data_IF_739151928450
#
_entry.id   IF_739151928450
#
_cell.length_a   1.000
_cell.length_b   1.000
_cell.length_c   1.000
_cell.angle_alpha   90.00
_cell.angle_beta   90.00
_cell.angle_gamma   90.00
#
_symmetry.space_group_name_H-M   'P 1'
#
loop_
_entity.id
_entity.type
_entity.pdbx_description
1 polymer ?
#
# COMPACT_ATOMS: atom_id res chain seq x y z
N UNK A 1 -31.56 -31.27 63.10
CA UNK A 1 -31.31 -31.69 61.66
C UNK A 1 -31.54 -30.46 61.20
N UNK A 2 -30.58 -30.24 59.90
CA UNK A 2 -30.13 -29.20 59.44
C UNK A 2 -30.92 -28.48 58.73
N UNK A 3 -31.37 -27.06 58.80
CA UNK A 3 -31.99 -25.96 58.22
C UNK A 3 -31.71 -25.68 56.73
N UNK A 4 -32.34 -25.27 55.85
CA UNK A 4 -32.67 -25.39 54.35
C UNK A 4 -31.90 -24.17 54.15
N UNK A 5 -30.61 -23.58 53.44
CA UNK A 5 -30.25 -22.86 52.91
C UNK A 5 -29.75 -22.81 51.67
N UNK A 6 -30.71 -22.56 50.94
CA UNK A 6 -30.24 -22.95 49.21
C UNK A 6 -31.54 -22.77 48.46
N UNK A 7 -32.15 -21.55 48.10
CA UNK A 7 -32.36 -21.15 46.55
C UNK A 7 -31.95 -19.82 46.07
N UNK A 8 -31.66 -18.94 47.30
CA UNK A 8 -31.14 -17.15 46.41
C UNK A 8 -30.08 -17.35 45.36
N UNK A 9 -28.96 -18.22 45.44
CA UNK A 9 -28.14 -18.15 44.49
C UNK A 9 -28.02 -18.63 43.07
N UNK A 10 -29.02 -19.26 42.70
CA UNK A 10 -29.51 -19.88 41.00
C UNK A 10 -30.51 -18.90 40.54
N UNK A 11 -30.92 -18.12 41.42
CA UNK A 11 -32.70 -17.23 40.87
C UNK A 11 -31.50 -16.04 40.20
N UNK A 12 -30.40 -15.19 41.07
CA UNK A 12 -29.84 -14.24 40.70
C UNK A 12 -28.49 -14.70 39.39
N UNK A 13 -28.15 -15.64 39.49
CA UNK A 13 -27.32 -16.16 38.22
C UNK A 13 -28.06 -16.11 36.85
N UNK A 14 -29.43 -16.24 36.71
CA UNK A 14 -30.16 -16.98 36.05
C UNK A 14 -30.62 -15.17 35.56
N UNK A 15 -31.07 -14.18 36.35
CA UNK A 15 -31.40 -12.99 36.02
C UNK A 15 -30.14 -12.39 35.62
N UNK A 16 -28.89 -12.08 36.05
CA UNK A 16 -27.64 -11.97 34.87
C UNK A 16 -26.99 -12.67 33.53
N UNK A 17 -27.67 -13.98 33.25
CA UNK A 17 -27.23 -14.11 32.39
C UNK A 17 -28.51 -14.24 31.12
N UNK A 18 -29.97 -13.41 31.80
CA UNK A 18 -30.50 -12.93 30.59
C UNK A 18 -30.51 -11.66 30.43
N UNK A 19 -30.14 -11.18 31.50
CA UNK A 19 -29.65 -9.05 31.39
C UNK A 19 -28.55 -9.15 30.25
N UNK A 20 -26.97 -10.04 30.15
CA UNK A 20 -26.65 -10.00 29.44
C UNK A 20 -26.62 -10.79 28.14
N UNK A 21 -27.36 -11.57 28.17
CA UNK A 21 -28.20 -12.06 26.59
C UNK A 21 -28.82 -11.07 25.66
N UNK A 22 -29.80 -10.18 26.56
CA UNK A 22 -30.22 -9.03 26.69
C UNK A 22 -29.35 -8.10 25.74
N UNK A 23 -28.54 -7.67 26.02
CA UNK A 23 -27.73 -6.48 25.93
C UNK A 23 -26.83 -6.61 25.10
N UNK A 24 -26.18 -8.35 24.97
CA UNK A 24 -26.19 -8.58 23.74
C UNK A 24 -26.50 -8.74 22.11
N UNK A 25 -27.62 -9.15 22.11
CA UNK A 25 -29.00 -9.40 21.42
C UNK A 25 -29.93 -8.30 20.95
N UNK A 26 -30.04 -7.16 21.97
CA UNK A 26 -30.79 -5.97 21.54
C UNK A 26 -30.04 -5.62 20.65
N UNK A 27 -28.81 -4.74 20.59
CA UNK A 27 -28.05 -4.04 19.61
C UNK A 27 -27.92 -5.19 18.38
N UNK A 28 -28.04 -6.24 18.53
CA UNK A 28 -28.00 -6.54 17.05
C UNK A 28 -29.35 -7.20 16.36
N UNK A 29 -30.16 -6.95 17.18
CA UNK A 29 -31.36 -6.51 16.50
C UNK A 29 -31.68 -5.99 15.77
N UNK A 30 -31.87 -4.41 16.58
CA UNK A 30 -30.87 -3.46 16.38
C UNK A 30 -30.39 -3.00 15.59
N UNK A 31 -29.14 -3.41 15.32
CA UNK A 31 -28.56 -3.93 13.88
C UNK A 31 -29.01 -4.42 12.93
N UNK A 32 -29.79 -5.43 13.12
CA UNK A 32 -30.52 -6.07 11.95
C UNK A 32 -31.99 -5.16 11.42
N UNK A 33 -32.46 -4.62 12.15
CA UNK A 33 -33.56 -4.07 12.19
C UNK A 33 -33.35 -2.69 11.25
N UNK A 34 -32.36 -2.13 11.85
CA UNK A 34 -31.72 -0.85 10.80
C UNK A 34 -31.47 -1.00 9.62
N UNK A 35 -30.68 -2.28 9.35
CA UNK A 35 -30.30 -2.82 8.21
C UNK A 35 -31.24 -3.53 7.18
N UNK A 36 -32.37 -3.82 7.73
CA UNK A 36 -33.31 -4.15 6.78
C UNK A 36 -34.07 -2.90 6.53
N UNK A 37 -34.23 -1.83 7.48
CA UNK A 37 -35.02 -0.74 7.45
C UNK A 37 -34.27 0.37 6.18
N UNK A 38 -32.91 0.22 6.29
CA UNK A 38 -31.84 0.77 5.01
C UNK A 38 -31.79 0.42 3.99
N UNK A 39 -32.32 -0.97 4.07
CA UNK A 39 -32.31 -1.40 2.82
C UNK A 39 -33.58 -1.57 1.88
N UNK A 40 -34.80 -1.48 2.86
CA UNK A 40 -36.14 -1.39 2.37
C UNK A 40 -36.44 0.04 1.96
N UNK A 41 -35.12 0.99 2.25
CA UNK A 41 -35.83 2.33 1.71
C UNK A 41 -35.45 2.44 0.34
N UNK A 42 -34.64 2.03 -0.29
CA UNK A 42 -33.42 2.30 -1.09
C UNK A 42 -33.61 1.28 -2.36
N UNK A 43 -33.86 0.06 -2.38
CA UNK A 43 -34.30 -0.97 -3.66
C UNK A 43 -34.80 -0.67 -4.68
N UNK A 44 -34.61 0.43 -5.13
CA UNK A 44 -35.21 1.11 -6.62
C UNK A 44 -34.58 1.74 -6.99
N UNK A 45 -33.24 1.49 -6.99
CA UNK A 45 -31.39 2.24 -7.44
C UNK A 45 -31.70 0.82 -8.81
N UNK A 46 -31.79 1.18 -9.72
CA UNK A 46 -32.55 0.29 -10.99
C UNK A 46 -31.09 -0.62 -10.83
N UNK A 47 -30.91 -1.82 -10.94
CA UNK A 47 -30.27 -2.48 -11.37
C UNK A 47 -30.59 -2.29 -13.11
N UNK A 48 -30.15 -1.65 -13.93
CA UNK A 48 -29.93 -1.37 -15.37
C UNK A 48 -28.59 -2.24 -15.71
N UNK A 49 -28.83 -2.94 -16.56
CA UNK A 49 -28.16 -3.71 -17.83
C UNK A 49 -26.59 -3.55 -17.85
N UNK A 50 -26.25 -2.43 -17.29
CA UNK A 50 -25.11 -1.09 -17.99
C UNK A 50 -24.13 -1.24 -16.23
N UNK A 51 -25.55 -0.69 -15.58
CA UNK A 51 -24.08 -0.24 -14.62
C UNK A 51 -25.50 -1.03 -13.07
N UNK A 52 -24.32 -1.61 -11.99
CA UNK A 52 -24.78 -1.89 -11.06
C UNK A 52 -24.19 -1.31 -9.74
N UNK A 53 -25.17 -0.13 -9.14
CA UNK A 53 -25.06 0.38 -7.66
C UNK A 53 -25.28 -0.27 -6.35
N UNK A 54 -25.42 -1.75 -6.27
CA UNK A 54 -26.16 -2.27 -5.45
C UNK A 54 -24.76 -2.10 -4.32
N UNK A 55 -23.36 -2.28 -4.59
CA UNK A 55 -22.33 -1.75 -3.74
C UNK A 55 -22.54 -0.04 -3.13
N UNK A 56 -22.80 0.74 -4.00
CA UNK A 56 -23.22 2.03 -3.45
C UNK A 56 -24.37 2.27 -2.45
N UNK A 57 -25.38 1.87 -2.85
CA UNK A 57 -26.54 1.62 -1.69
C UNK A 57 -26.33 0.51 -0.23
N UNK A 58 -25.59 -0.31 -0.52
CA UNK A 58 -24.93 -1.02 0.30
C UNK A 58 -24.01 -0.43 1.66
N UNK A 59 -22.94 0.87 0.58
CA UNK A 59 -22.65 1.68 1.30
C UNK A 59 -23.10 2.60 2.09
N UNK A 60 -24.36 3.35 1.24
CA UNK A 60 -24.99 4.53 1.91
C UNK A 60 -25.98 4.47 3.48
N UNK A 61 -26.54 2.20 2.90
CA UNK A 61 -27.31 2.24 4.18
C UNK A 61 -26.17 1.60 5.09
N UNK A 62 -24.86 1.08 5.55
CA UNK A 62 -23.74 0.63 6.11
C UNK A 62 -23.20 2.81 7.07
N UNK A 63 -23.58 3.29 6.33
CA UNK A 63 -23.06 4.92 6.96
C UNK A 63 -24.25 5.07 7.74
N UNK A 64 -25.77 5.09 7.18
CA UNK A 64 -27.28 5.26 8.24
C UNK A 64 -26.80 4.30 9.21
N UNK A 65 -26.58 3.28 9.36
CA UNK A 65 -26.09 2.34 10.21
C UNK A 65 -25.45 2.62 11.49
N UNK A 66 -24.40 4.10 10.81
CA UNK A 66 -23.07 4.12 12.07
C UNK A 66 -21.80 3.65 11.52
N UNK A 67 -21.84 3.13 10.68
CA UNK A 67 -20.72 2.11 10.01
C UNK A 67 -20.13 3.07 9.35
N UNK A 68 -18.61 3.43 10.24
CA UNK A 68 -17.62 4.70 9.37
C UNK A 68 -17.24 3.95 7.88
N UNK A 69 -16.91 4.15 7.05
CA UNK A 69 -16.19 3.71 6.09
C UNK A 69 -15.07 4.06 6.03
N UNK A 70 -13.70 2.77 5.69
CA UNK A 70 -12.49 3.11 5.92
C UNK A 70 -12.05 3.65 5.71
N UNK A 71 -11.14 5.16 6.38
CA UNK A 71 -10.65 5.98 5.67
C UNK A 71 -8.99 5.38 4.90
N UNK A 72 -9.33 5.95 3.49
CA UNK A 72 -8.20 6.17 2.27
C UNK A 72 -6.72 7.19 3.58
N UNK A 73 -5.86 6.23 3.84
CA UNK A 73 -4.58 6.84 3.95
C UNK A 73 -4.03 7.34 3.07
N UNK A 74 -4.03 8.43 1.94
CA UNK A 74 -3.08 9.00 1.38
C UNK A 74 -1.75 9.45 1.92
N UNK A 75 -0.54 8.71 1.37
CA UNK A 75 1.03 9.13 1.58
C UNK A 75 0.94 10.20 0.75
N UNK A 76 2.10 11.51 0.76
CA UNK A 76 2.50 12.06 0.35
C UNK A 76 4.25 12.01 -0.06
N UNK A 77 3.95 12.65 -1.22
CA UNK A 77 5.09 12.04 -1.72
C UNK A 77 5.85 12.50 -3.36
N UNK A 78 7.18 12.99 -3.59
CA UNK A 78 7.34 13.41 -4.85
C UNK A 78 7.65 12.11 -5.78
N UNK A 79 6.81 12.00 -7.15
CA UNK A 79 7.45 11.25 -8.36
C UNK A 79 7.80 12.37 -9.65
N UNK A 80 9.42 11.98 -10.27
CA UNK A 80 9.46 12.42 -10.99
C UNK A 80 9.70 12.31 -12.39
N UNK A 81 9.56 12.55 -13.47
CA UNK A 81 10.20 11.95 -14.99
C UNK A 81 10.90 12.64 -15.64
N UNK A 82 11.73 12.38 -16.52
CA UNK A 82 12.26 13.01 -17.76
C UNK A 82 12.85 12.53 -18.94
N UNK A 83 11.91 12.66 -20.02
CA UNK A 83 12.33 12.39 -21.29
C UNK A 83 14.15 12.58 -21.85
N UNK A 84 14.69 12.24 -22.12
CA UNK A 84 16.25 12.54 -22.67
C UNK A 84 16.37 11.98 -24.26
N UNK A 85 17.68 12.22 -24.53
CA UNK A 85 17.83 11.48 -26.34
C UNK A 85 17.54 10.84 -26.11
N UNK A 86 17.75 9.57 -25.63
CA UNK A 86 18.27 8.07 -25.98
C UNK A 86 17.62 7.49 -24.95
N UNK A 87 16.44 7.93 -23.98
CA UNK A 87 15.91 7.25 -23.03
C UNK A 87 14.87 7.95 -22.30
N UNK A 88 14.70 7.70 -21.05
CA UNK A 88 14.35 8.18 -19.80
C UNK A 88 14.63 8.12 -18.48
N UNK A 89 14.36 8.59 -17.58
CA UNK A 89 14.88 9.10 -16.13
C UNK A 89 13.26 8.79 -15.41
N UNK A 90 13.37 8.20 -14.60
CA UNK A 90 12.37 8.52 -13.45
C UNK A 90 12.99 8.23 -12.18
N UNK A 91 12.33 8.67 -11.08
CA UNK A 91 12.80 8.96 -10.04
C UNK A 91 11.45 8.95 -8.60
N UNK A 92 11.37 9.18 -7.41
CA UNK A 92 10.50 9.14 -6.01
C UNK A 92 11.17 9.08 -4.76
N UNK A 93 10.91 10.00 -4.39
CA UNK A 93 11.29 10.02 -2.88
C UNK A 93 11.06 8.33 -1.97
N UNK A 94 11.74 8.55 -0.66
CA UNK A 94 11.28 6.95 -0.33
C UNK A 94 10.88 7.54 1.04
N UNK A 95 10.34 8.41 1.44
CA UNK A 95 9.18 8.28 2.70
C UNK A 95 7.59 8.49 2.87
N UNK A 96 7.59 7.39 3.63
CA UNK A 96 5.78 7.15 3.14
C UNK A 96 5.51 7.24 4.71
N UNK A 97 4.02 7.97 4.40
CA UNK A 97 3.40 8.89 5.73
C UNK A 97 2.00 8.26 6.03
N UNK A 98 1.33 8.15 7.10
CA UNK A 98 0.21 7.81 7.93
C UNK A 98 -0.31 9.12 8.20
N UNK A 99 -1.11 9.77 7.71
CA UNK A 99 -1.70 11.06 8.18
C UNK A 99 -0.35 11.88 8.59
N UNK A 100 -0.13 12.23 9.54
CA UNK A 100 1.30 13.37 9.72
C UNK A 100 2.44 12.38 10.30
N UNK A 101 2.47 11.00 10.46
CA UNK A 101 3.50 10.68 11.00
C UNK A 101 4.28 9.68 10.12
N UNK A 102 5.41 9.69 10.03
CA UNK A 102 6.50 9.13 8.91
C UNK A 102 6.48 7.44 9.13
N UNK A 103 5.27 6.76 8.93
CA UNK A 103 5.49 5.02 8.93
C UNK A 103 6.70 4.67 8.26
N UNK A 104 7.25 4.97 6.87
CA UNK A 104 8.35 4.23 6.54
C UNK A 104 9.52 5.31 5.88
N UNK A 105 10.59 5.55 6.31
CA UNK A 105 11.48 6.40 5.68
C UNK A 105 11.89 5.63 4.31
N UNK A 106 12.07 4.18 4.09
CA UNK A 106 12.38 3.58 3.25
C UNK A 106 11.92 2.67 1.97
N UNK A 107 10.79 3.62 1.65
CA UNK A 107 9.61 2.68 0.88
C UNK A 107 10.02 3.17 -0.47
N UNK A 108 9.99 1.78 -1.49
CA UNK A 108 10.27 2.05 -2.84
C UNK A 108 8.49 2.28 -3.58
N UNK A 109 8.60 3.60 -4.79
CA UNK A 109 7.67 3.96 -4.84
C UNK A 109 7.86 4.06 -6.64
N UNK A 110 8.98 3.07 -7.09
CA UNK A 110 9.19 2.85 -8.81
C UNK A 110 9.37 2.09 -9.21
N UNK A 111 8.33 1.26 -9.37
CA UNK A 111 7.82 -0.48 -9.87
C UNK A 111 7.95 -0.61 -11.19
N UNK A 112 8.50 -1.70 -11.06
CA UNK A 112 9.06 -2.61 -12.59
C UNK A 112 7.40 -2.86 -13.22
N UNK A 113 7.40 -2.50 -14.18
CA UNK A 113 6.08 -3.27 -14.66
C UNK A 113 6.50 -4.47 -15.84
N UNK A 114 7.83 -3.90 -16.22
CA UNK A 114 8.40 -5.05 -17.58
C UNK A 114 10.24 -5.02 -17.40
N UNK A 115 10.83 -5.40 -18.07
CA UNK A 115 12.14 -5.17 -18.38
C UNK A 115 12.46 -3.81 -18.93
N UNK A 116 11.20 -3.04 -19.67
CA UNK A 116 11.31 -2.05 -20.42
C UNK A 116 10.86 -0.81 -20.04
N UNK A 117 9.58 -1.22 -19.14
CA UNK A 117 8.65 -0.33 -18.28
C UNK A 117 8.84 0.13 -17.31
N UNK A 118 8.74 0.75 -16.54
CA UNK A 118 8.51 1.58 -14.97
C UNK A 118 7.39 2.15 -15.09
N UNK A 119 6.91 2.41 -13.75
CA UNK A 119 6.14 3.17 -13.53
C UNK A 119 6.04 3.75 -11.91
N UNK A 120 5.85 5.13 -11.61
CA UNK A 120 6.29 6.10 -10.35
C UNK A 120 4.74 6.10 -10.07
N UNK A 121 4.80 5.97 -8.81
CA UNK A 121 3.17 5.61 -8.47
C UNK A 121 3.40 6.97 -7.08
N UNK A 122 2.09 7.89 -7.32
CA UNK A 122 1.59 8.73 -6.29
C UNK A 122 -0.12 8.56 -5.29
N UNK A 123 -0.15 9.09 -4.32
CA UNK A 123 -1.78 8.62 -3.69
C UNK A 123 -1.69 8.03 -2.77
N UNK A 124 -2.79 7.23 -2.82
CA UNK A 124 -2.82 5.69 -1.91
C UNK A 124 -2.27 4.31 -2.30
N UNK A 125 -1.29 4.24 -1.44
CA UNK A 125 0.07 3.34 -1.31
C UNK A 125 -0.63 2.03 -1.85
N UNK A 126 -1.34 1.52 -1.38
CA UNK A 126 -2.02 -0.09 -1.29
C UNK A 126 -2.62 0.42 -3.40
N UNK A 127 -3.18 0.85 -3.10
CA UNK A 127 -3.97 1.28 -4.92
C UNK A 127 -2.72 1.15 -5.53
N UNK A 128 -1.81 2.02 -5.71
CA UNK A 128 -0.87 1.63 -6.22
C UNK A 128 -0.23 0.69 -6.60
N UNK A 129 0.09 -0.16 -5.38
CA UNK A 129 1.05 -1.40 -5.06
C UNK A 129 -0.19 -2.53 -6.02
N UNK A 130 -1.21 -2.62 -5.80
CA UNK A 130 -1.94 -3.56 -6.63
C UNK A 130 -2.53 -3.14 -8.07
N UNK A 131 -2.47 -2.05 -8.44
CA UNK A 131 -2.34 -1.32 -9.42
C UNK A 131 -1.28 -1.59 -10.53
N UNK A 132 0.02 -1.13 -9.67
CA UNK A 132 1.29 -1.83 -10.31
C UNK A 132 1.49 -3.23 -10.92
N UNK A 133 1.26 -4.10 -9.59
CA UNK A 133 1.25 -5.73 -10.04
C UNK A 133 0.45 -6.19 -11.01
N UNK A 134 -0.74 -6.09 -10.93
CA UNK A 134 -1.82 -6.05 -12.07
C UNK A 134 -1.67 -5.68 -13.62
N UNK A 135 -1.13 -4.45 -13.68
CA UNK A 135 -0.25 -3.90 -14.96
C UNK A 135 0.66 -4.93 -15.14
N UNK A 136 1.61 -5.05 -14.10
CA UNK A 136 2.80 -6.18 -14.64
C UNK A 136 2.57 -7.61 -14.87
N UNK A 137 1.73 -8.32 -14.20
CA UNK A 137 1.15 -9.24 -14.95
C UNK A 137 0.74 -9.26 -15.83
N UNK A 138 -0.58 -8.52 -16.48
CA UNK A 138 -0.80 -8.16 -17.73
C UNK A 138 -0.09 -8.15 -18.86
N UNK A 139 0.44 -7.48 -18.71
CA UNK A 139 1.69 -6.95 -19.83
C UNK A 139 2.48 -8.12 -19.66
N UNK A 140 3.47 -8.58 -18.93
CA UNK A 140 3.96 -9.91 -18.96
C UNK A 140 3.34 -11.24 -19.73
N UNK A 141 2.25 -11.27 -19.08
CA UNK A 141 1.13 -12.29 -20.35
C UNK A 141 0.89 -11.66 -21.34
N UNK A 142 0.97 -10.29 -21.77
CA UNK A 142 1.17 -10.21 -23.40
C UNK A 142 2.31 -10.70 -24.46
N UNK A 143 3.68 -10.07 -23.12
CA UNK A 143 4.76 -10.32 -24.00
C UNK A 143 5.11 -12.22 -23.90
N UNK A 144 5.05 -12.76 -23.20
CA UNK A 144 4.55 -14.66 -23.04
C UNK A 144 3.83 -14.75 -24.53
N UNK A 145 2.82 -14.21 -24.79
CA UNK A 145 1.49 -14.91 -25.72
C UNK A 145 2.35 -14.27 -27.47
N UNK A 146 2.64 -13.02 -26.91
CA UNK A 146 3.02 -12.02 -28.35
C UNK A 146 4.48 -12.95 -28.52
N UNK A 147 5.30 -13.67 -27.86
CA UNK A 147 6.78 -13.49 -28.02
C UNK A 147 7.16 -12.04 -28.50
N UNK A 148 6.67 -11.03 -28.10
CA UNK A 148 7.52 -9.10 -28.60
C UNK A 148 7.31 -8.57 -26.83
N UNK A 149 8.66 -7.75 -26.74
CA UNK A 149 8.17 -6.79 -25.60
C UNK A 149 6.94 -5.67 -25.92
N UNK A 150 6.44 -5.42 -24.54
CA UNK A 150 5.18 -4.80 -24.18
C UNK A 150 5.76 -3.25 -24.76
N UNK A 151 4.63 -2.74 -25.38
CA UNK A 151 4.48 -1.13 -26.16
C UNK A 151 4.33 -0.27 -24.67
N UNK A 152 4.76 0.82 -24.72
CA UNK A 152 4.54 1.40 -23.46
C UNK A 152 2.94 2.10 -22.94
N UNK A 153 2.74 2.65 -24.28
CA UNK A 153 0.98 2.59 -24.85
C UNK A 153 0.11 1.79 -24.16
N UNK A 154 0.32 0.29 -24.05
CA UNK A 154 0.18 -0.75 -23.86
C UNK A 154 -0.16 -0.37 -22.26
N UNK A 155 0.57 -0.42 -21.38
CA UNK A 155 0.79 -0.08 -20.23
C UNK A 155 -0.34 1.11 -19.72
N UNK A 156 -0.06 2.02 -20.39
CA UNK A 156 -1.46 3.23 -20.20
C UNK A 156 -2.57 2.76 -20.72
N UNK A 157 -2.80 2.36 -21.87
CA UNK A 157 -4.62 1.97 -21.72
C UNK A 157 -4.89 1.19 -21.15
N UNK A 158 -4.04 -0.01 -20.74
CA UNK A 158 -4.71 -0.77 -18.96
C UNK A 158 -4.80 -0.11 -17.75
N UNK A 159 -3.77 0.53 -17.66
CA UNK A 159 -4.13 1.44 -16.48
C UNK A 159 -5.52 2.21 -16.34
N UNK A 160 -5.55 3.39 -18.05
CA UNK A 160 -6.59 4.04 -17.59
C UNK A 160 -7.74 3.53 -17.59
N UNK A 161 -8.14 2.53 -18.89
CA UNK A 161 -9.23 1.69 -18.43
C UNK A 161 -9.60 0.97 -17.23
N UNK A 162 -8.93 0.45 -16.38
CA UNK A 162 -8.82 0.14 -15.41
C UNK A 162 -9.14 1.75 -14.09
N UNK A 163 -8.19 2.43 -13.85
CA UNK A 163 -8.96 3.72 -13.34
C UNK A 163 -10.08 4.08 -13.52
N UNK A 164 -9.93 4.20 -14.23
CA UNK A 164 -11.69 4.80 -15.29
C UNK A 164 -13.29 4.42 -14.94
N UNK A 165 -12.48 2.79 -15.04
CA UNK A 165 -13.93 1.79 -14.47
C UNK A 165 -14.23 1.92 -13.41
N UNK A 166 -13.27 2.41 -11.95
CA UNK A 166 -13.61 2.47 -11.05
C UNK A 166 -13.63 4.23 -10.94
N UNK A 167 -13.98 5.13 -11.80
CA UNK A 167 -14.37 6.37 -11.82
C UNK A 167 -13.54 7.20 -10.47
N UNK A 168 -12.10 6.91 -10.52
CA UNK A 168 -11.53 7.49 -9.33
C UNK A 168 -11.50 6.97 -8.05
N UNK A 169 -12.07 5.89 -7.67
CA UNK A 169 -12.50 5.15 -5.98
C UNK A 169 -11.03 4.63 -5.99
N UNK A 170 -10.24 4.42 -6.88
CA UNK A 170 -8.93 3.69 -6.98
C UNK A 170 -7.81 5.34 -7.11
N UNK A 171 -7.31 5.46 -5.62
CA UNK A 171 -6.57 6.80 -5.90
C UNK A 171 -5.35 6.66 -6.10
N UNK A 172 -4.87 6.25 -7.42
CA UNK A 172 -3.60 5.76 -7.92
C UNK A 172 -3.30 6.70 -9.34
N UNK A 173 -2.19 7.51 -8.69
CA UNK A 173 -1.84 8.59 -9.65
C UNK A 173 -0.52 8.03 -10.23
N UNK A 174 -0.34 7.83 -11.59
CA UNK A 174 0.95 7.44 -12.37
C UNK A 174 1.76 8.07 -13.13
N UNK A 175 2.93 8.68 -12.92
CA UNK A 175 3.72 8.31 -14.12
C UNK A 175 4.18 6.80 -14.65
N UNK A 176 3.75 6.52 -16.06
CA UNK A 176 4.01 5.56 -16.68
C UNK A 176 5.11 5.70 -17.64
N UNK A 177 6.24 5.21 -17.91
CA UNK A 177 7.23 5.32 -18.78
C UNK A 177 8.38 4.49 -19.18
N UNK A 178 8.71 4.62 -20.22
CA UNK A 178 9.40 3.15 -21.01
C UNK A 178 10.14 3.80 -22.23
N UNK A 179 11.10 2.83 -22.53
CA UNK A 179 11.34 2.55 -23.78
C UNK A 179 10.96 1.58 -24.37
N UNK A 180 10.31 1.76 -26.10
CA UNK A 180 9.99 0.80 -27.07
C UNK A 180 10.75 1.28 -28.45
N UNK A 181 9.46 0.25 -29.37
CA UNK A 181 10.81 0.58 -30.47
C UNK A 181 10.45 1.77 -31.56
N UNK A 182 9.45 2.66 -31.06
CA UNK A 182 9.28 3.77 -31.64
C UNK A 182 9.71 4.91 -30.87
N UNK A 183 10.64 4.60 -29.31
CA UNK A 183 11.19 5.20 -28.93
C UNK A 183 10.82 5.95 -27.27
N UNK A 184 11.49 6.59 -26.64
CA UNK A 184 11.41 6.98 -24.92
C UNK A 184 9.83 7.94 -24.84
N UNK A 185 8.77 7.05 -24.26
CA UNK A 185 7.69 7.56 -23.94
C UNK A 185 7.45 7.58 -22.61
N UNK A 186 6.98 9.15 -22.31
CA UNK A 186 6.37 8.97 -20.59
C UNK A 186 4.89 9.60 -20.84
N UNK A 187 3.92 8.64 -19.79
CA UNK A 187 2.78 9.29 -20.11
C UNK A 187 2.30 9.38 -18.38
N UNK A 188 1.49 10.43 -18.27
CA UNK A 188 0.97 10.67 -17.00
C UNK A 188 -0.35 9.75 -16.79
N UNK A 189 -0.76 9.58 -16.20
CA UNK A 189 -2.13 8.98 -15.73
C UNK A 189 -2.83 8.92 -14.28
N UNK A 190 -4.17 9.95 -14.49
CA UNK A 190 -4.61 10.14 -12.98
C UNK A 190 -5.64 9.23 -12.61
N UNK A 191 -6.08 8.76 -11.37
CA UNK A 191 -7.00 8.43 -10.78
C UNK A 191 -8.32 8.20 -11.35
N UNK A 192 -8.82 9.37 -12.33
CA UNK A 192 -10.33 9.56 -12.83
C UNK A 192 -9.65 8.62 -14.57
N UNK A 193 -8.42 8.29 -14.67
CA UNK A 193 -8.32 7.74 -16.36
C UNK A 193 -8.00 8.75 -17.18
N UNK A 194 -8.18 10.15 -16.93
CA UNK A 194 -7.04 11.03 -17.51
C UNK A 194 -6.22 10.87 -17.61
N UNK A 195 -5.18 11.14 -19.14
CA UNK A 195 -3.88 10.55 -19.58
C UNK A 195 -3.64 11.78 -20.79
N UNK A 196 -2.04 12.40 -20.03
CA UNK A 196 -1.07 13.42 -21.11
C UNK A 196 0.04 12.59 -21.36
N UNK A 197 0.31 12.64 -22.67
CA UNK A 197 2.26 12.31 -23.20
C UNK A 197 2.46 13.80 -22.45
N UNK A 198 3.67 13.47 -22.05
CA UNK A 198 4.89 14.97 -21.89
C UNK A 198 6.49 14.73 -21.66
N UNK A 199 6.44 15.43 -22.22
CA UNK A 199 9.01 15.39 -21.82
C UNK A 199 9.21 15.44 -20.94
N UNK A 200 8.23 15.77 -19.81
CA UNK A 200 8.48 15.72 -18.41
C UNK A 200 7.49 15.39 -17.58
N UNK A 201 7.07 15.45 -15.71
CA UNK A 201 6.20 15.08 -15.17
C UNK A 201 6.47 15.27 -14.04
N UNK A 202 5.79 15.77 -12.82
CA UNK A 202 5.92 16.03 -11.66
C UNK A 202 4.96 15.78 -10.96
N UNK A 203 4.08 14.42 -9.89
CA UNK A 203 3.32 14.09 -9.48
C UNK A 203 3.34 13.83 -8.31
N UNK A 204 2.10 13.95 -7.46
CA UNK A 204 2.38 13.92 -5.67
C UNK A 204 2.38 14.89 -4.89
N UNK A 205 2.41 14.94 -3.79
CA UNK A 205 2.23 16.43 -2.61
C UNK A 205 3.38 17.59 -2.86
N UNK A 206 4.72 16.99 -3.20
CA UNK A 206 6.05 17.68 -3.74
C UNK A 206 6.15 18.37 -5.35
N UNK A 207 5.02 18.20 -6.08
CA UNK A 207 5.09 18.24 -7.82
C UNK A 207 5.10 19.51 -7.85
N UNK A 208 4.52 20.76 -7.30
CA UNK A 208 4.46 22.10 -7.55
C UNK A 208 6.08 22.06 -7.30
N UNK A 209 6.74 22.26 -6.26
CA UNK A 209 8.15 22.47 -6.12
C UNK A 209 8.94 22.09 -7.32
N UNK A 210 8.75 20.29 -7.39
CA UNK A 210 9.36 19.69 -8.52
C UNK A 210 9.62 20.23 -9.93
N UNK A 211 8.24 20.48 -10.41
CA UNK A 211 7.72 21.01 -11.73
C UNK A 211 8.17 22.65 -11.93
N UNK A 212 8.49 23.30 -10.57
CA UNK A 212 9.52 25.15 -10.82
C UNK A 212 10.60 24.56 -11.21
N UNK A 213 11.32 23.21 -10.87
CA UNK A 213 12.87 23.27 -11.49
C UNK A 213 12.96 22.44 -13.09
N UNK A 214 11.91 21.52 -13.34
CA UNK A 214 11.67 21.06 -14.38
C UNK A 214 11.59 22.10 -15.43
N UNK A 215 10.63 22.84 -14.87
CA UNK A 215 10.58 24.39 -16.27
C UNK A 215 11.24 25.08 -16.65
N UNK A 216 12.27 25.49 -15.07
CA UNK A 216 13.40 25.94 -15.27
C UNK A 216 14.23 25.47 -16.06
N UNK A 217 14.87 23.93 -16.53
CA UNK A 217 15.85 23.66 -16.82
C UNK A 217 15.98 22.83 -17.58
N UNK A 218 14.71 22.07 -17.94
CA UNK A 218 14.79 21.27 -18.92
C UNK A 218 15.21 21.57 -20.46
N UNK A 219 15.59 21.04 -21.00
CA UNK A 219 16.20 21.51 -22.39
C UNK A 219 15.89 19.81 -23.02
N UNK A 220 15.05 20.27 -24.42
CA UNK A 220 15.13 19.32 -25.91
C UNK A 220 16.45 18.35 -26.16
N UNK A 221 16.52 16.75 -25.90
CA UNK A 221 17.38 16.66 -26.05
C UNK A 221 18.56 16.61 -25.33
N UNK A 222 18.77 16.91 -24.11
CA UNK A 222 19.19 16.30 -22.78
C UNK A 222 20.39 15.01 -23.26
N UNK A 223 21.39 15.27 -22.44
CA UNK A 223 22.56 13.83 -22.50
C UNK A 223 21.88 13.19 -20.98
N UNK A 224 22.43 11.80 -21.04
CA UNK A 224 21.94 11.08 -19.66
C UNK A 224 21.99 11.56 -18.77
N UNK A 225 23.02 12.45 -18.46
CA UNK A 225 24.20 12.76 -17.42
C UNK A 225 23.32 14.29 -16.83
N UNK A 226 23.02 14.88 -17.33
CA UNK A 226 22.23 16.21 -17.63
C UNK A 226 20.54 15.66 -17.21
N UNK A 227 20.38 14.46 -17.76
CA UNK A 227 18.72 14.24 -17.21
C UNK A 227 18.82 13.42 -15.79
N UNK A 228 19.65 12.95 -15.69
CA UNK A 228 19.90 12.62 -14.03
C UNK A 228 20.18 13.84 -13.29
N UNK A 229 20.66 14.50 -13.07
CA UNK A 229 21.20 15.67 -12.65
C UNK A 229 19.50 16.94 -12.47
N UNK A 230 18.80 16.60 -13.41
CA UNK A 230 17.61 17.28 -13.43
C UNK A 230 16.66 16.52 -12.37
N UNK A 231 16.47 15.61 -12.30
CA UNK A 231 15.72 15.01 -11.77
C UNK A 231 16.26 14.72 -9.79
N UNK A 232 17.24 14.65 -10.16
CA UNK A 232 17.88 14.73 -8.69
C UNK A 232 17.30 16.13 -8.43
N UNK A 233 17.97 17.10 -8.90
CA UNK A 233 17.72 18.54 -7.91
C UNK A 233 15.80 19.00 -8.05
N UNK A 234 15.01 18.28 -8.88
CA UNK A 234 13.87 18.24 -8.44
C UNK A 234 13.00 17.64 -7.78
N UNK A 235 13.72 16.52 -7.64
CA UNK A 235 13.33 15.76 -6.23
C UNK A 235 13.94 16.71 -5.03
N UNK A 236 14.90 17.04 -4.93
CA UNK A 236 15.20 17.49 -4.15
C UNK A 236 14.66 18.91 -3.53
N UNK A 237 14.26 19.66 -4.95
CA UNK A 237 13.55 20.24 -4.50
C UNK A 237 11.81 20.02 -3.94
N UNK A 238 11.22 18.79 -4.06
CA UNK A 238 10.33 18.47 -3.69
C UNK A 238 10.44 18.14 -2.24
N UNK A 239 11.28 17.39 -2.24
CA UNK A 239 11.59 16.55 -0.98
C UNK A 239 12.05 18.32 0.09
N UNK A 240 12.56 19.06 0.11
CA UNK A 240 12.63 20.57 0.66
C UNK A 240 11.63 20.97 0.92
N UNK A 241 10.71 21.01 -0.22
CA UNK A 241 9.30 22.28 0.16
C UNK A 241 7.87 21.29 0.62
N UNK A 242 8.84 20.11 0.14
CA UNK A 242 7.31 18.92 0.96
C UNK A 242 7.31 18.30 2.06
N UNK A 243 6.61 18.57 3.11
CA UNK A 243 6.59 17.93 4.44
C UNK A 243 6.61 16.42 4.14
N UNK A 244 5.31 15.76 3.75
CA UNK A 244 5.38 14.48 3.25
C UNK A 244 6.64 14.04 1.98
N UNK A 245 7.25 14.78 1.75
CA UNK A 245 8.56 13.98 1.19
C UNK A 245 10.04 14.01 1.78
N UNK A 246 10.53 12.90 1.60
CA UNK A 246 12.37 13.25 1.95
C UNK A 246 12.27 12.09 2.00
N UNK A 247 13.93 11.85 3.00
CA UNK A 247 14.33 10.56 3.77
C UNK A 247 15.86 10.53 2.40
N UNK A 248 15.32 9.44 1.62
CA UNK A 248 16.23 9.31 0.32
C UNK A 248 15.46 9.20 -1.00
N UNK A 249 16.29 9.66 -1.84
CA UNK A 249 15.50 9.93 -3.38
C UNK A 249 16.35 8.27 -4.19
N UNK A 250 15.22 7.58 -4.74
CA UNK A 250 15.57 6.51 -6.15
C UNK A 250 15.42 6.56 -7.22
N UNK A 251 16.05 6.46 -8.49
CA UNK A 251 15.88 6.58 -9.77
C UNK A 251 16.06 5.52 -10.53
N UNK A 252 15.31 5.21 -11.66
CA UNK A 252 15.85 4.38 -12.66
C UNK A 252 16.23 5.17 -14.09
N UNK A 253 16.97 4.71 -14.68
CA UNK A 253 17.86 5.28 -15.78
C UNK A 253 17.03 3.94 -17.04
N UNK A 254 15.94 4.42 -17.95
CA UNK A 254 16.03 3.16 -18.82
C UNK A 254 16.61 4.26 -20.22
N UNK A 255 16.75 3.12 -20.64
CA UNK A 255 17.58 2.95 -22.41
C UNK A 255 16.71 1.96 -22.97
N UNK A 256 17.07 1.65 -24.16
CA UNK A 256 16.67 1.09 -25.45
C UNK A 256 16.97 -0.59 -24.86
N UNK A 257 18.34 -1.17 -24.52
CA UNK A 257 18.68 -1.86 -24.09
C UNK A 257 18.90 -2.29 -22.87
N UNK A 258 18.56 -1.34 -21.66
CA UNK A 258 18.46 -2.06 -20.07
C UNK A 258 18.09 -0.52 -19.32
N UNK A 259 17.64 -1.16 -17.83
CA UNK A 259 17.02 -0.43 -16.82
C UNK A 259 18.23 -0.46 -15.76
N UNK A 260 18.56 0.87 -15.58
CA UNK A 260 19.38 0.89 -14.05
C UNK A 260 19.06 1.40 -12.95
N UNK A 261 18.81 0.81 -12.13
CA UNK A 261 18.06 1.42 -10.66
C UNK A 261 19.26 1.99 -9.64
N UNK A 262 19.11 3.16 -9.50
CA UNK A 262 20.28 3.90 -8.82
C UNK A 262 19.30 4.25 -7.51
N UNK A 263 19.86 4.11 -6.63
CA UNK A 263 19.78 4.51 -5.00
C UNK A 263 19.95 3.27 -3.85
N UNK A 264 19.62 3.74 -2.63
CA UNK A 264 19.24 4.84 -2.01
C UNK A 264 20.19 5.96 -2.25
N UNK A 265 20.08 7.04 -2.57
CA UNK A 265 20.93 8.34 -2.15
C UNK A 265 20.53 9.07 -1.67
N UNK A 266 20.49 9.70 -0.10
CA UNK A 266 20.60 10.38 0.82
C UNK A 266 20.94 11.89 1.03
N UNK A 267 20.01 12.86 0.31
CA UNK A 267 20.76 14.11 0.58
C UNK A 267 20.99 15.14 1.32
N UNK A 268 22.19 15.28 1.36
CA UNK A 268 22.82 16.65 2.47
C UNK A 268 21.80 16.64 3.94
N UNK A 269 20.93 17.30 3.17
CA UNK A 269 19.68 17.96 4.47
C UNK A 269 18.77 16.76 4.92
N UNK A 270 19.37 15.65 4.33
CA UNK A 270 18.24 14.58 4.94
C UNK A 270 19.12 13.39 6.21
N UNK A 271 20.48 13.84 5.40
CA UNK A 271 21.34 13.25 7.01
C UNK A 271 21.16 13.54 8.05
N UNK A 272 20.88 12.88 8.79
CA UNK A 272 20.88 13.08 10.88
C UNK A 272 22.29 14.41 11.28
N UNK A 273 22.16 14.91 11.52
CA UNK A 273 22.88 16.00 12.25
C UNK A 273 23.75 15.66 13.47
N UNK A 274 22.69 15.01 14.05
CA UNK A 274 22.90 14.87 15.69
C UNK A 274 23.43 13.70 16.09
N UNK A 275 25.08 13.35 16.73
CA UNK A 275 25.12 12.27 17.15
C UNK A 275 23.87 11.62 18.39
N UNK A 276 23.88 10.08 18.56
CA UNK A 276 22.91 9.48 19.39
C UNK A 276 23.20 9.59 20.54
N UNK A 277 23.27 10.84 21.43
CA UNK A 277 24.03 11.29 23.18
C UNK A 277 23.77 10.11 23.85
N UNK A 278 22.42 9.15 23.29
CA UNK A 278 22.40 7.98 24.66
C UNK A 278 22.20 6.90 24.49
N UNK A 279 22.63 5.89 24.58
CA UNK A 279 22.32 4.94 24.34
C UNK A 279 21.25 3.77 25.39
N UNK A 280 19.74 3.76 24.89
CA UNK A 280 19.01 2.84 25.77
C UNK A 280 18.88 1.45 26.12
N UNK A 281 20.38 1.01 25.89
CA UNK A 281 20.33 -0.54 26.15
C UNK A 281 20.16 -1.24 27.34
N UNK A 282 19.23 -1.26 27.92
CA UNK A 282 18.62 -2.07 29.16
C UNK A 282 19.72 -3.77 29.45
N UNK A 283 19.56 -4.17 29.94
CA UNK A 283 20.63 -5.51 30.40
C UNK A 283 19.75 -6.12 30.23
N UNK A 284 19.99 -7.86 30.06
CA UNK A 284 18.59 -8.81 29.84
C UNK A 284 18.09 -9.38 31.61
N UNK A 285 16.86 -9.17 31.55
CA UNK A 285 16.46 -9.45 32.94
C UNK A 285 16.06 -8.39 33.67
N UNK A 286 16.23 -7.21 33.02
CA UNK A 286 15.34 -5.92 33.50
C UNK A 286 13.55 -5.42 33.03
N UNK A 287 13.50 -6.83 32.14
CA UNK A 287 11.83 -6.93 32.17
C UNK A 287 10.99 -8.34 33.24
N UNK A 288 10.09 -7.60 33.43
CA UNK A 288 9.63 -8.61 34.52
C UNK A 288 8.69 -9.60 33.58
N UNK A 289 8.58 -11.12 33.76
CA UNK A 289 8.38 -11.64 32.48
C UNK A 289 6.82 -12.35 33.59
N UNK A 290 5.79 -12.89 33.18
CA UNK A 290 4.67 -13.35 33.82
C UNK A 290 4.68 -14.70 33.86
N UNK A 291 4.92 -15.22 32.47
CA UNK A 291 5.00 -16.71 32.13
C UNK A 291 5.59 -16.94 31.10
N UNK A 292 6.88 -17.94 30.46
CA UNK A 292 7.10 -18.22 29.61
C UNK A 292 7.09 -19.78 29.40
N UNK A 293 7.00 -20.08 28.11
CA UNK A 293 6.60 -21.46 27.63
C UNK A 293 7.77 -21.89 26.32
N UNK A 294 8.52 -22.57 26.72
CA UNK A 294 9.38 -23.31 25.96
C UNK A 294 9.03 -24.44 25.06
N UNK A 295 9.35 -24.48 23.80
CA UNK A 295 9.00 -25.39 22.86
C UNK A 295 9.92 -26.15 22.43
N UNK A 296 10.45 -27.13 22.54
CA UNK A 296 11.27 -27.80 21.79
C UNK A 296 10.98 -28.18 20.66
N UNK A 297 11.38 -28.33 19.49
CA UNK A 297 11.23 -28.76 18.02
C UNK A 297 12.17 -29.60 17.77
N UNK A 298 12.13 -31.21 17.09
CA UNK A 298 13.27 -31.36 16.67
C UNK A 298 13.25 -31.84 15.37
N UNK A 299 14.85 -31.54 15.15
CA UNK A 299 14.60 -30.94 12.97
C UNK A 299 14.59 -32.40 12.61
N UNK A 300 13.81 -32.74 11.83
CA UNK A 300 14.30 -34.12 11.60
C UNK A 300 14.71 -34.45 10.09
N UNK A 301 14.96 -33.44 9.51
CA UNK A 301 15.75 -33.23 7.55
C UNK A 301 15.84 -32.19 7.51
N UNK A 302 16.97 -31.82 7.06
CA UNK A 302 17.85 -30.70 5.91
C UNK A 302 17.79 -31.06 4.75
N UNK A 303 17.06 -31.29 4.11
CA UNK A 303 17.02 -31.38 2.16
C UNK A 303 18.30 -30.57 1.87
N UNK A 304 19.44 -30.83 1.38
CA UNK A 304 20.52 -30.84 0.83
C UNK A 304 20.23 -29.32 -0.40
N UNK A 305 20.92 -28.09 -0.42
CA UNK A 305 19.84 -27.45 -1.22
C UNK A 305 20.01 -27.67 -2.75
N UNK A 306 19.30 -27.02 -3.36
CA UNK A 306 19.68 -27.06 -4.71
C UNK A 306 20.28 -25.41 -5.21
N UNK A 307 21.53 -25.74 -5.74
CA UNK A 307 22.31 -24.27 -5.39
C UNK A 307 21.82 -22.99 -6.29
N UNK A 308 21.18 -22.31 -4.98
CA UNK A 308 21.24 -21.19 -4.73
C UNK A 308 21.90 -20.38 -3.92
N UNK A 309 22.88 -18.81 -4.42
CA UNK A 309 24.05 -18.84 -3.66
C UNK A 309 23.21 -17.79 -2.76
N UNK A 310 23.46 -17.97 -1.41
CA UNK A 310 22.73 -16.64 -0.20
C UNK A 310 21.61 -16.90 -0.23
N UNK A 311 21.09 -17.25 0.52
CA UNK A 311 19.53 -17.34 1.79
C UNK A 311 19.29 -18.52 2.57
N UNK A 312 19.06 -18.70 3.49
CA UNK A 312 18.68 -19.35 4.83
C UNK A 312 18.17 -20.18 4.23
N UNK A 313 18.14 -21.30 5.35
CA UNK A 313 17.49 -23.02 5.01
C UNK A 313 15.74 -22.67 5.07
N UNK A 314 15.01 -23.37 4.24
CA UNK A 314 13.93 -22.98 4.58
C UNK A 314 13.74 -24.92 5.25
N UNK A 315 12.99 -24.41 6.72
CA UNK A 315 12.59 -25.35 7.75
C UNK A 315 11.17 -25.92 7.27
N UNK A 316 10.83 -27.35 7.29
CA UNK A 316 9.71 -27.61 7.44
C UNK A 316 9.64 -28.24 8.72
N UNK A 317 9.09 -27.37 9.79
CA UNK A 317 8.62 -27.88 11.16
C UNK A 317 7.35 -28.64 11.02
N UNK A 318 7.34 -29.65 11.38
CA UNK A 318 5.70 -30.74 11.24
C UNK A 318 5.12 -30.62 13.12
N UNK A 319 4.62 -29.44 13.56
CA UNK A 319 4.12 -29.47 15.09
C UNK A 319 2.87 -30.52 14.63
N UNK A 320 3.22 -31.34 15.79
CA UNK A 320 2.12 -32.27 16.40
C UNK A 320 0.96 -31.72 16.67
N UNK A 321 -0.09 -31.62 15.93
CA UNK A 321 -1.25 -30.78 16.18
C UNK A 321 -2.10 -31.84 17.69
N UNK A 322 -1.80 -31.71 19.01
CA UNK A 322 -3.00 -31.53 19.35
C UNK A 322 -4.27 -30.38 19.75
N UNK A 323 -5.19 -30.20 18.72
CA UNK A 323 -5.73 -29.00 19.08
C UNK A 323 -6.74 -29.51 20.23
N UNK A 324 -6.52 -28.33 21.55
CA UNK A 324 -7.15 -27.72 22.29
C UNK A 324 -8.12 -26.35 21.68
N UNK A 325 -9.38 -26.86 21.57
CA UNK A 325 -10.30 -25.92 21.47
C UNK A 325 -10.26 -24.94 22.47
N UNK A 326 -10.15 -23.54 22.19
CA UNK A 326 -10.33 -22.38 23.12
C UNK A 326 -11.76 -22.11 23.07
N UNK A 327 -12.23 -21.72 24.38
CA UNK A 327 -14.02 -21.39 24.28
C UNK A 327 -13.53 -20.00 23.79
N UNK A 328 -14.51 -19.92 23.05
CA UNK A 328 -14.34 -18.32 22.21
C UNK A 328 -15.34 -17.14 22.88
N UNK A 329 -15.67 -17.74 23.89
CA UNK A 329 -16.58 -16.95 24.93
C UNK A 329 -15.70 -15.45 26.04
N UNK A 330 -14.38 -16.01 25.76
CA UNK A 330 -13.49 -15.06 26.53
C UNK A 330 -13.39 -13.98 25.48
N UNK A 331 -12.35 -13.80 24.58
CA UNK A 331 -12.12 -12.83 23.47
C UNK A 331 -12.91 -11.75 23.59
N UNK A 332 -14.36 -11.73 23.87
CA UNK A 332 -15.09 -10.02 23.61
C UNK A 332 -14.69 -8.92 24.79
N UNK A 333 -14.07 -9.76 25.95
CA UNK A 333 -14.34 -8.91 27.40
C UNK A 333 -13.18 -7.82 27.52
N UNK A 334 -12.08 -7.88 26.86
CA UNK A 334 -10.75 -6.45 26.96
C UNK A 334 -10.77 -6.19 25.38
N UNK A 335 -11.20 -4.55 25.39
CA UNK A 335 -10.90 -3.78 24.71
C UNK A 335 -9.22 -3.83 24.38
N UNK A 336 -8.41 -4.06 23.86
CA UNK A 336 -6.93 -3.61 23.55
C UNK A 336 -7.27 -3.35 21.52
N UNK A 337 -7.29 -2.16 21.58
CA UNK A 337 -7.09 -1.89 19.86
C UNK A 337 -5.11 -2.19 20.18
N UNK A 338 -4.88 -2.91 19.21
CA UNK A 338 -3.45 -2.52 18.84
C UNK A 338 -3.87 -1.48 18.22
N UNK A 339 -2.37 -0.30 18.09
CA UNK A 339 -1.95 0.66 17.49
C UNK A 339 -1.22 0.09 16.51
#
# INVERSE_FOLDING_TARGET
MPGAVGSNSFIVKCLFFTEAVLMCVVPLIDFVAKMTEALRADLNIGCGVAFDFSNCARNMALEAMGVKPPTMKSTGTTIVAVTYKDGLVMGADSRATAGNIIADKHCEKVHKLTDSIYACGAGTAADLDQVTKMLSAQLRLLELNTGKKARVVTALRRAKQHLFSHMGYVGSYLLIGGVDPTGPHLYQCSANGYTQSKPFAAEGSGSYAATTVLERDFKTDMTQEEAVCLVQRALEAGMHGDNYSGNSLNFVIITPETAVFKGPIIPHFCVRPEPVELDYKFKLGSTKVLKQKEIKYDIIETFPNFKQENHVPFVHLRVPYKLHFLDSSALQRNNIISL
#
